data_IF_320565089855
#
_entry.id   IF_320565089855
#
_cell.length_a   1.000
_cell.length_b   1.000
_cell.length_c   1.000
_cell.angle_alpha   90.00
_cell.angle_beta   90.00
_cell.angle_gamma   90.00
#
_symmetry.space_group_name_H-M   'P 1'
#
loop_
_entity.id
_entity.type
_entity.pdbx_description
1 polymer ?
#
# COMPACT_ATOMS: atom_id res chain seq x y z
N UNK A 1 8.81 22.41 32.15
CA UNK A 1 8.64 22.25 30.81
C UNK A 1 7.34 20.83 30.43
N UNK A 2 6.83 20.93 29.83
CA UNK A 2 5.52 20.42 29.73
C UNK A 2 6.46 19.19 28.74
N UNK A 3 6.70 18.34 28.53
CA UNK A 3 6.97 17.21 27.44
C UNK A 3 5.96 17.27 26.81
N UNK A 4 5.66 17.64 25.59
CA UNK A 4 4.53 17.47 24.39
C UNK A 4 4.87 16.47 24.32
N UNK A 5 3.36 15.30 24.11
CA UNK A 5 3.41 14.20 23.87
C UNK A 5 3.74 13.93 22.52
N UNK A 6 4.53 12.55 22.51
CA UNK A 6 5.38 12.74 21.12
C UNK A 6 4.38 11.93 20.42
N UNK A 7 4.85 13.32 18.84
CA UNK A 7 3.45 12.89 17.96
C UNK A 7 3.83 11.96 17.05
N UNK A 8 2.47 10.78 17.28
CA UNK A 8 2.36 10.05 16.60
C UNK A 8 1.70 10.19 15.02
N UNK A 9 2.39 10.08 14.11
CA UNK A 9 2.01 10.15 12.39
C UNK A 9 2.31 8.65 12.14
N UNK A 10 1.57 8.77 11.07
CA UNK A 10 1.11 7.82 10.34
C UNK A 10 0.58 8.06 8.83
N UNK A 11 1.47 7.11 8.32
CA UNK A 11 1.36 7.48 6.68
C UNK A 11 0.47 6.29 5.88
N UNK A 12 -1.03 6.30 5.46
CA UNK A 12 -1.56 5.76 5.06
C UNK A 12 -1.63 5.01 3.63
N UNK A 13 -1.77 4.12 3.73
CA UNK A 13 -2.13 3.17 1.82
C UNK A 13 -3.57 3.24 1.72
N UNK A 14 -3.88 3.21 0.22
CA UNK A 14 -4.79 2.86 -0.37
C UNK A 14 -5.84 1.10 -0.09
N UNK A 15 -5.08 -0.10 0.43
CA UNK A 15 -5.10 -1.04 0.97
C UNK A 15 -5.91 -1.13 2.20
N UNK A 16 -5.89 -0.36 3.34
CA UNK A 16 -6.30 0.14 4.46
C UNK A 16 -7.89 0.16 4.23
N UNK A 17 -7.84 1.26 3.29
CA UNK A 17 -9.49 1.42 3.17
C UNK A 17 -10.36 0.87 2.44
N UNK A 18 -9.74 -0.28 1.99
CA UNK A 18 -10.87 -1.34 0.56
C UNK A 18 -10.50 -2.95 0.95
N UNK A 19 -9.54 -3.10 2.09
CA UNK A 19 -9.56 -4.47 2.91
C UNK A 19 -11.21 -5.04 3.49
N UNK A 20 -11.53 -5.88 3.52
CA UNK A 20 -12.45 -6.83 4.00
C UNK A 20 -12.03 -6.66 5.54
N UNK A 21 -10.98 -7.10 5.76
CA UNK A 21 -10.22 -7.40 6.90
C UNK A 21 -10.49 -6.84 8.37
N UNK A 22 -10.84 -5.52 8.23
CA UNK A 22 -11.37 -4.43 8.93
C UNK A 22 -13.18 -4.22 9.02
N UNK A 23 -13.72 -4.89 8.44
CA UNK A 23 -15.15 -4.73 8.40
C UNK A 23 -15.73 -6.27 9.19
N UNK A 24 -16.31 -4.94 10.15
CA UNK A 24 -17.14 -6.63 11.03
C UNK A 24 -19.03 -7.11 10.63
N UNK A 25 -19.16 -8.01 10.84
CA UNK A 25 -20.47 -8.71 10.19
C UNK A 25 -21.33 -7.90 9.93
N UNK A 26 -21.68 -7.80 8.26
CA UNK A 26 -22.59 -7.31 8.22
C UNK A 26 -22.87 -5.53 7.85
N UNK A 27 -21.05 -5.48 8.28
CA UNK A 27 -21.15 -4.25 7.62
C UNK A 27 -21.08 -3.60 6.41
N UNK A 28 -21.67 -2.51 5.63
CA UNK A 28 -21.09 -2.47 4.28
C UNK A 28 -19.48 -1.38 3.66
N UNK A 29 -18.83 -1.49 3.26
CA UNK A 29 -17.44 -0.77 2.67
C UNK A 29 -17.80 0.61 3.33
N UNK A 30 -19.48 1.62 3.22
CA UNK A 30 -19.34 2.55 3.83
C UNK A 30 -19.41 2.90 4.80
N UNK A 31 -20.15 2.39 5.46
CA UNK A 31 -20.23 2.04 7.30
C UNK A 31 -18.67 1.80 8.11
N UNK A 32 -17.93 0.29 6.87
CA UNK A 32 -16.54 0.67 7.35
C UNK A 32 -15.70 1.67 7.36
N UNK A 33 -16.01 2.85 6.72
CA UNK A 33 -14.80 3.68 6.32
C UNK A 33 -15.17 5.04 7.31
N UNK A 34 -16.81 5.06 7.32
CA UNK A 34 -17.67 5.62 8.42
C UNK A 34 -17.02 5.44 9.57
N UNK A 35 -16.84 4.74 10.32
CA UNK A 35 -16.49 4.00 11.83
C UNK A 35 -14.83 4.54 12.10
N UNK A 36 -13.97 4.16 10.89
CA UNK A 36 -12.09 4.37 10.51
C UNK A 36 -12.05 5.71 10.62
N UNK A 37 -12.77 6.52 9.90
CA UNK A 37 -13.00 7.95 9.83
C UNK A 37 -13.05 9.12 10.96
N UNK A 38 -14.24 7.78 11.85
CA UNK A 38 -14.49 8.49 12.82
C UNK A 38 -13.30 8.32 13.85
N UNK A 39 -13.11 7.21 14.12
CA UNK A 39 -11.61 6.61 14.87
C UNK A 39 -10.89 7.71 14.77
N UNK A 40 -10.20 7.79 13.47
CA UNK A 40 -8.98 8.63 13.02
C UNK A 40 -9.28 10.21 13.86
N UNK A 41 -10.57 10.65 13.37
CA UNK A 41 -10.72 11.91 13.79
C UNK A 41 -10.65 12.15 15.79
N UNK A 42 -11.14 10.99 16.11
CA UNK A 42 -11.34 11.08 17.53
C UNK A 42 -9.61 11.30 18.09
N UNK A 43 -9.04 9.87 17.53
CA UNK A 43 -7.53 9.24 17.70
C UNK A 43 -6.67 10.98 17.10
N UNK A 44 -7.07 11.72 16.49
CA UNK A 44 -6.46 13.21 16.12
C UNK A 44 -7.00 14.42 16.97
N UNK A 45 -7.92 14.24 17.64
CA UNK A 45 -8.54 15.48 18.84
C UNK A 45 -8.21 15.40 19.91
N UNK A 46 -7.78 13.81 20.04
CA UNK A 46 -7.28 13.49 21.79
C UNK A 46 -6.52 13.44 22.25
N UNK A 47 -5.66 12.50 20.87
CA UNK A 47 -4.03 12.10 21.17
C UNK A 47 -3.15 12.95 20.22
N UNK A 48 -3.44 13.67 19.43
CA UNK A 48 -2.70 14.83 18.64
C UNK A 48 -2.09 13.35 17.19
N UNK A 49 -2.77 12.57 17.09
CA UNK A 49 -2.35 11.59 16.14
C UNK A 49 -2.64 11.74 14.75
N UNK A 50 -1.65 11.94 13.66
CA UNK A 50 -1.95 12.44 12.51
C UNK A 50 -1.54 11.41 11.17
N UNK A 51 -2.86 11.50 10.31
CA UNK A 51 -2.90 10.35 9.29
C UNK A 51 -2.46 11.34 8.04
N UNK A 52 -1.47 10.58 7.53
CA UNK A 52 -1.08 11.87 6.13
C UNK A 52 -1.73 10.50 4.99
N UNK A 53 -1.69 11.07 3.40
CA UNK A 53 -1.84 10.45 2.48
C UNK A 53 -0.76 11.50 1.44
N UNK A 54 0.13 10.94 0.60
CA UNK A 54 0.28 10.94 -0.65
C UNK A 54 -0.80 12.05 -1.89
N UNK A 55 -0.88 12.64 -2.13
CA UNK A 55 -1.89 13.92 -3.24
C UNK A 55 -1.99 12.02 -4.02
N UNK A 56 -1.22 11.52 -4.97
CA UNK A 56 -1.22 10.27 -5.44
C UNK A 56 -2.33 9.22 -5.27
N UNK A 57 -2.01 8.82 -3.88
CA UNK A 57 -2.75 7.80 -3.45
C UNK A 57 -3.97 8.07 -3.36
N UNK A 58 -4.02 9.61 -2.70
CA UNK A 58 -5.25 9.75 -2.31
C UNK A 58 -6.10 10.09 -3.54
N UNK A 59 -5.74 10.56 -4.37
CA UNK A 59 -6.48 10.73 -6.08
C UNK A 59 -7.18 9.13 -6.25
N UNK A 60 -5.82 7.80 -5.98
CA UNK A 60 -6.17 6.31 -6.62
C UNK A 60 -7.50 6.30 -5.73
N UNK A 61 -7.39 6.51 -4.37
CA UNK A 61 -8.13 5.33 -3.43
C UNK A 61 -9.93 6.53 -3.70
N UNK A 62 -9.71 7.93 -3.49
CA UNK A 62 -10.91 8.56 -4.37
C UNK A 62 -11.98 8.10 -5.47
N UNK A 63 -10.61 7.72 -6.71
CA UNK A 63 -11.81 7.21 -7.53
C UNK A 63 -11.64 5.64 -7.53
N UNK A 64 -11.48 4.49 -6.82
CA UNK A 64 -11.75 3.52 -6.49
C UNK A 64 -13.00 3.86 -5.26
N UNK A 65 -13.17 4.72 -4.43
CA UNK A 65 -14.53 4.99 -3.39
C UNK A 65 -15.42 5.23 -4.70
N UNK A 66 -15.30 6.55 -5.65
CA UNK A 66 -16.52 6.54 -6.44
C UNK A 66 -16.95 5.36 -7.24
N UNK A 67 -15.91 4.71 -7.96
CA UNK A 67 -16.51 3.29 -8.62
C UNK A 67 -17.47 2.30 -7.83
N UNK A 68 -17.38 2.55 -6.29
CA UNK A 68 -17.84 1.81 -5.16
C UNK A 68 -19.36 2.34 -4.79
N UNK A 69 -19.60 3.56 -5.46
CA UNK A 69 -20.77 4.41 -4.86
C UNK A 69 -20.63 4.66 -3.36
N UNK A 70 -19.71 4.58 -3.31
CA UNK A 70 -19.36 5.87 -1.58
C UNK A 70 -20.12 7.06 -1.57
N UNK A 71 -20.84 7.71 -0.43
CA UNK A 71 -21.30 8.85 -0.42
C UNK A 71 -20.53 9.78 -0.82
N UNK A 72 -20.37 11.34 -0.72
CA UNK A 72 -19.97 12.57 -0.96
C UNK A 72 -19.72 12.90 0.84
N UNK A 73 -20.30 12.68 1.74
CA UNK A 73 -20.19 12.38 2.90
C UNK A 73 -19.35 12.01 3.74
N UNK A 74 -19.12 10.51 3.45
CA UNK A 74 -17.76 9.98 3.48
C UNK A 74 -16.50 10.47 3.39
N UNK A 75 -16.70 11.03 1.74
CA UNK A 75 -15.34 11.61 0.72
C UNK A 75 -15.36 13.02 1.66
N UNK A 76 -16.16 13.75 2.22
CA UNK A 76 -15.91 14.90 2.93
C UNK A 76 -15.04 14.87 4.36
N UNK A 77 -15.17 13.63 4.86
CA UNK A 77 -15.31 13.09 6.47
C UNK A 77 -13.78 12.56 5.89
N UNK A 78 -13.72 12.40 5.00
CA UNK A 78 -11.81 11.44 4.96
C UNK A 78 -11.43 12.77 4.24
N UNK A 79 -11.62 13.86 3.62
CA UNK A 79 -10.83 14.79 3.47
C UNK A 79 -10.45 16.01 4.52
N UNK A 80 -11.62 15.76 5.53
CA UNK A 80 -10.93 16.25 6.34
C UNK A 80 -10.06 16.27 8.00
N UNK A 81 -10.20 14.69 7.96
CA UNK A 81 -9.33 13.81 9.09
C UNK A 81 -8.39 13.65 8.16
N UNK A 82 -7.70 13.31 7.03
CA UNK A 82 -6.81 13.05 6.01
C UNK A 82 -5.54 13.86 5.62
N UNK A 83 -4.47 14.21 5.89
CA UNK A 83 -3.26 15.40 5.76
C UNK A 83 -3.06 15.08 4.30
N UNK A 84 -3.34 15.19 3.13
CA UNK A 84 -3.00 14.91 1.77
C UNK A 84 -1.31 15.94 2.17
N UNK A 85 -0.31 15.22 1.49
CA UNK A 85 0.97 16.27 1.72
C UNK A 85 2.04 15.29 0.99
N UNK A 86 2.50 16.37 0.04
CA UNK A 86 3.56 15.55 -1.16
C UNK A 86 4.91 15.33 -0.43
N UNK A 87 5.80 14.38 -0.61
CA UNK A 87 6.80 13.95 -0.02
C UNK A 87 7.96 14.72 -0.75
N UNK A 88 8.52 15.64 -0.26
CA UNK A 88 10.19 15.84 -0.22
C UNK A 88 10.92 15.07 -0.84
N UNK A 89 10.68 14.55 -2.19
CA UNK A 89 11.89 13.95 -2.90
C UNK A 89 13.39 14.00 -3.35
N UNK A 90 13.18 15.37 -2.90
CA UNK A 90 14.73 16.12 -2.75
C UNK A 90 15.75 16.29 -1.48
N UNK A 91 15.01 16.54 -0.06
CA UNK A 91 15.52 16.06 1.03
C UNK A 91 15.85 15.12 1.75
N UNK A 92 14.91 14.34 1.64
CA UNK A 92 14.74 12.86 1.92
C UNK A 92 16.56 12.09 2.07
N UNK A 93 16.68 11.66 3.44
CA UNK A 93 18.09 11.02 3.08
C UNK A 93 17.60 9.18 3.04
N UNK A 94 18.08 8.48 1.74
CA UNK A 94 18.02 7.63 1.59
C UNK A 94 18.89 6.48 1.69
N UNK A 95 19.00 5.60 2.88
CA UNK A 95 20.14 4.64 2.64
C UNK A 95 20.67 4.17 1.57
N UNK A 96 21.86 3.55 1.37
CA UNK A 96 22.37 3.17 0.18
C UNK A 96 22.22 1.71 -0.03
N UNK A 97 21.82 1.26 1.32
CA UNK A 97 21.22 -0.34 1.22
C UNK A 97 19.78 -0.46 0.92
N UNK A 98 19.34 0.63 0.73
CA UNK A 98 17.36 0.65 -0.25
C UNK A 98 18.43 0.68 -1.68
N UNK A 99 19.30 1.49 -2.28
CA UNK A 99 19.62 1.59 -3.92
C UNK A 99 20.26 -0.06 -4.01
N UNK A 100 20.94 -0.45 -3.30
CA UNK A 100 21.49 -1.78 -3.48
C UNK A 100 19.96 -2.72 -3.62
N UNK A 101 19.14 -2.89 -2.82
CA UNK A 101 18.56 -3.51 -2.55
C UNK A 101 17.33 -3.34 -3.78
N UNK A 102 17.45 -2.26 -4.37
CA UNK A 102 16.71 -1.73 -5.82
C UNK A 102 17.53 -2.56 -7.09
N UNK A 103 18.85 -2.65 -7.02
CA UNK A 103 19.69 -3.49 -8.00
C UNK A 103 19.21 -4.55 -7.88
N UNK A 104 19.24 -5.17 -7.04
CA UNK A 104 19.10 -6.97 -6.76
C UNK A 104 17.75 -7.04 -7.09
N UNK A 105 16.63 -6.24 -6.63
CA UNK A 105 15.19 -6.56 -7.38
C UNK A 105 15.06 -6.64 -8.74
N UNK A 106 15.71 -5.13 -9.23
CA UNK A 106 15.71 -4.80 -10.36
C UNK A 106 16.19 -5.91 -11.81
N UNK A 107 17.49 -6.69 -11.13
CA UNK A 107 18.44 -7.98 -11.46
C UNK A 107 17.34 -9.26 -11.93
N UNK A 108 16.92 -9.13 -10.57
CA UNK A 108 16.34 -10.61 -10.47
C UNK A 108 14.74 -10.47 -11.09
N UNK A 109 14.69 -9.45 -11.17
CA UNK A 109 13.33 -9.01 -12.34
C UNK A 109 13.77 -9.31 -13.85
N UNK A 110 14.76 -8.73 -14.50
CA UNK A 110 15.32 -9.16 -15.11
C UNK A 110 15.41 -10.58 -15.94
N UNK A 111 16.04 -11.19 -14.69
CA UNK A 111 16.51 -12.80 -14.91
C UNK A 111 15.09 -13.43 -14.79
N UNK A 112 13.86 -12.89 -14.16
CA UNK A 112 12.87 -13.87 -13.86
C UNK A 112 12.18 -14.00 -15.33
N UNK A 113 12.08 -12.40 -15.87
CA UNK A 113 11.59 -12.40 -17.53
C UNK A 113 12.43 -13.11 -18.41
N UNK A 114 13.61 -13.44 -18.28
CA UNK A 114 14.35 -14.18 -19.45
C UNK A 114 13.74 -15.49 -19.14
N UNK A 115 13.94 -16.12 -18.37
CA UNK A 115 13.47 -17.56 -17.81
C UNK A 115 11.75 -17.81 -18.54
N UNK A 116 10.74 -16.26 -18.14
CA UNK A 116 9.98 -16.83 -18.49
C UNK A 116 9.56 -16.81 -20.31
N UNK A 117 10.58 -15.96 -21.34
CA UNK A 117 10.90 -16.01 -21.99
C UNK A 117 11.52 -17.41 -23.35
N UNK A 118 12.56 -17.62 -22.71
CA UNK A 118 13.20 -19.35 -23.04
C UNK A 118 12.04 -19.78 -22.69
N UNK A 119 11.38 -20.49 -21.50
CA UNK A 119 10.37 -21.30 -21.83
C UNK A 119 9.57 -21.02 -22.88
N UNK A 120 9.04 -19.36 -23.11
CA UNK A 120 8.46 -19.60 -24.65
C UNK A 120 8.60 -20.02 -25.64
N UNK A 121 10.08 -19.95 -25.41
CA UNK A 121 10.79 -20.46 -27.43
C UNK A 121 10.95 -21.54 -27.13
N UNK A 122 11.02 -22.40 -26.13
CA UNK A 122 11.23 -23.73 -26.22
C UNK A 122 9.92 -24.46 -26.56
N UNK A 123 9.03 -23.66 -26.23
CA UNK A 123 7.44 -23.93 -26.61
C UNK A 123 7.15 -24.03 -27.90
N UNK A 124 7.29 -23.39 -28.54
CA UNK A 124 7.73 -22.85 -30.31
C UNK A 124 8.39 -23.89 -30.88
N UNK A 125 9.09 -24.05 -30.48
CA UNK A 125 10.13 -25.09 -30.90
C UNK A 125 9.69 -27.12 -31.00
N UNK A 126 9.06 -27.40 -29.82
CA UNK A 126 8.16 -28.25 -29.88
C UNK A 126 6.99 -28.35 -30.50
N UNK A 127 6.15 -27.07 -30.76
CA UNK A 127 4.73 -26.73 -31.75
C UNK A 127 5.38 -27.29 -32.96
N UNK A 128 6.80 -26.64 -33.37
CA UNK A 128 7.30 -26.57 -34.49
C UNK A 128 7.37 -27.91 -35.64
N UNK A 129 7.32 -28.46 -34.99
CA UNK A 129 7.77 -30.26 -35.19
C UNK A 129 6.93 -31.18 -35.72
N UNK A 130 5.32 -30.72 -35.87
CA UNK A 130 4.21 -31.77 -36.60
C UNK A 130 3.30 -30.79 -37.00
N UNK A 131 3.00 -29.56 -36.93
CA UNK A 131 1.87 -29.05 -37.37
C UNK A 131 1.48 -28.58 -38.65
N UNK A 132 0.43 -28.50 -39.04
CA UNK A 132 0.34 -27.53 -40.49
C UNK A 132 0.29 -26.22 -40.29
N UNK A 133 0.97 -25.33 -41.76
CA UNK A 133 1.22 -23.93 -41.42
C UNK A 133 0.77 -23.38 -40.55
N UNK A 134 -0.97 -23.58 -40.91
CA UNK A 134 -2.24 -22.41 -40.34
C UNK A 134 -2.37 -22.67 -38.71
N UNK A 135 -1.82 -24.31 -38.05
CA UNK A 135 -2.05 -24.53 -36.96
C UNK A 135 -0.94 -24.44 -36.19
N UNK A 136 0.32 -24.29 -36.82
CA UNK A 136 1.46 -23.16 -36.58
C UNK A 136 1.45 -21.87 -36.15
N UNK A 137 0.89 -21.48 -36.85
CA UNK A 137 0.78 -20.18 -36.56
C UNK A 137 -0.58 -19.53 -35.46
N UNK A 138 -1.61 -20.57 -35.44
CA UNK A 138 -2.33 -20.50 -34.01
C UNK A 138 -1.96 -20.90 -32.82
N UNK A 139 -0.72 -21.77 -32.81
CA UNK A 139 0.03 -21.96 -31.65
C UNK A 139 0.90 -21.23 -31.50
N UNK A 140 1.63 -20.48 -32.21
CA UNK A 140 2.76 -19.21 -32.09
C UNK A 140 1.51 -18.43 -30.93
N UNK A 141 0.56 -17.75 -32.23
CA UNK A 141 -0.28 -16.55 -31.49
C UNK A 141 -1.07 -17.35 -29.63
N UNK A 142 -0.61 -18.36 -29.22
CA UNK A 142 -1.44 -18.90 -27.83
C UNK A 142 -0.02 -18.68 -27.02
N UNK A 143 1.02 -19.27 -27.67
CA UNK A 143 2.12 -19.13 -27.05
C UNK A 143 3.18 -17.73 -26.80
N UNK A 144 2.73 -16.82 -27.50
CA UNK A 144 2.57 -15.52 -27.52
C UNK A 144 2.01 -15.00 -26.16
N UNK A 145 0.54 -15.22 -26.30
CA UNK A 145 -0.71 -14.73 -25.29
C UNK A 145 0.01 -15.34 -24.03
N UNK A 146 0.01 -16.60 -23.65
CA UNK A 146 0.52 -16.47 -22.05
C UNK A 146 2.39 -16.28 -21.94
N UNK A 147 2.99 -15.98 -22.64
CA UNK A 147 4.24 -15.42 -22.68
C UNK A 147 3.77 -14.15 -21.72
N UNK A 148 2.75 -13.43 -22.51
CA UNK A 148 2.47 -12.02 -22.31
C UNK A 148 2.01 -12.47 -20.63
N UNK A 149 1.22 -13.22 -20.39
CA UNK A 149 0.31 -13.49 -19.07
C UNK A 149 1.38 -13.44 -18.55
N UNK A 150 2.03 -14.62 -18.39
CA UNK A 150 3.04 -15.23 -17.65
C UNK A 150 4.22 -14.42 -17.44
N UNK A 151 4.80 -13.55 -18.32
CA UNK A 151 5.30 -12.55 -18.00
C UNK A 151 5.28 -11.12 -17.20
N UNK A 152 4.07 -10.84 -17.55
CA UNK A 152 3.30 -9.76 -16.53
C UNK A 152 2.85 -10.43 -14.90
N UNK A 153 2.39 -11.23 -14.74
CA UNK A 153 2.75 -12.15 -13.36
C UNK A 153 3.50 -12.42 -12.58
N UNK A 154 4.71 -12.57 -13.65
CA UNK A 154 6.63 -12.99 -12.88
C UNK A 154 6.68 -11.79 -12.79
N UNK A 155 6.91 -10.72 -13.23
CA UNK A 155 7.75 -9.46 -13.36
C UNK A 155 6.73 -8.82 -11.85
N UNK A 156 5.42 -8.51 -11.69
CA UNK A 156 4.79 -7.81 -10.74
C UNK A 156 5.29 -8.66 -9.47
N UNK A 157 5.44 -9.85 -8.94
CA UNK A 157 5.98 -10.48 -7.56
C UNK A 157 7.24 -9.47 -6.88
N UNK A 158 6.36 -9.02 -6.39
CA UNK A 158 7.47 -8.72 -5.32
C UNK A 158 8.15 -6.94 -4.91
N UNK A 159 7.97 -6.67 -5.66
CA UNK A 159 8.44 -4.81 -6.38
C UNK A 159 8.08 -3.65 -6.01
N UNK A 160 8.19 -2.72 -5.73
CA UNK A 160 7.65 -1.46 -5.52
C UNK A 160 7.48 -1.12 -7.19
N UNK A 161 6.60 -1.71 -7.41
CA UNK A 161 6.14 -1.54 -9.21
C UNK A 161 5.77 0.06 -9.57
N UNK A 162 5.00 0.67 -8.18
CA UNK A 162 4.52 1.94 -8.50
C UNK A 162 5.67 3.43 -8.15
N UNK A 163 5.15 4.46 -8.57
CA UNK A 163 5.62 5.67 -7.84
C UNK A 163 5.30 5.97 -7.15
N UNK A 164 3.73 6.06 -6.68
CA UNK A 164 3.03 6.14 -5.37
C UNK A 164 3.35 5.55 -4.45
N UNK A 165 3.87 4.28 -4.28
CA UNK A 165 4.04 3.09 -3.18
C UNK A 165 5.80 3.54 -3.08
N UNK A 166 6.26 4.42 -3.73
CA UNK A 166 7.56 5.34 -3.22
C UNK A 166 7.24 6.26 -2.92
N UNK A 167 6.63 7.20 -3.21
CA UNK A 167 6.16 8.19 -2.78
C UNK A 167 5.98 7.97 -1.35
N UNK A 168 4.43 6.72 -1.29
CA UNK A 168 4.42 6.82 0.36
C UNK A 168 5.47 6.38 1.45
N UNK A 169 6.50 5.85 1.41
CA UNK A 169 7.89 5.38 1.94
C UNK A 169 8.64 6.89 2.42
N UNK A 170 8.63 7.38 1.03
CA UNK A 170 9.77 8.71 1.08
C UNK A 170 8.75 9.69 2.26
N UNK A 171 7.29 9.52 2.04
CA UNK A 171 7.00 10.56 2.52
C UNK A 171 6.77 10.24 4.41
N UNK A 172 6.73 8.56 4.61
CA UNK A 172 6.76 8.32 6.13
C UNK A 172 8.58 8.30 6.75
N UNK A 173 9.32 8.24 5.82
CA UNK A 173 10.49 8.54 6.48
C UNK A 173 10.51 10.29 6.92
N UNK A 174 10.23 11.04 5.57
CA UNK A 174 10.24 12.34 5.75
C UNK A 174 9.53 12.79 7.66
N UNK A 175 8.35 12.04 7.47
CA UNK A 175 7.53 12.33 8.72
C UNK A 175 8.10 11.79 9.80
N UNK A 176 9.11 10.75 9.80
CA UNK A 176 9.56 9.67 11.35
C UNK A 176 8.21 9.24 11.15
N UNK A 177 7.22 8.69 10.34
CA UNK A 177 5.52 8.05 10.60
C UNK A 177 5.74 6.48 10.40
N UNK A 178 4.94 5.57 11.33
CA UNK A 178 4.50 4.28 10.97
C UNK A 178 3.99 4.20 9.11
N UNK A 179 4.27 3.11 8.42
CA UNK A 179 3.30 3.26 7.27
C UNK A 179 2.17 1.93 7.92
N UNK A 180 0.93 2.24 7.29
CA UNK A 180 -0.19 1.25 7.56
C UNK A 180 -0.48 0.68 5.82
N UNK A 181 -0.38 -0.87 5.77
CA UNK A 181 -0.34 -1.05 4.69
C UNK A 181 -0.92 -2.49 4.60
N UNK A 182 -1.76 -3.42 3.77
CA UNK A 182 -1.78 -4.71 3.55
C UNK A 182 -0.48 -5.15 2.31
N UNK A 183 -0.04 -4.24 1.85
CA UNK A 183 0.66 -4.92 0.88
C UNK A 183 2.29 -4.98 1.02
N UNK A 184 2.57 -6.29 0.72
CA UNK A 184 3.33 -7.08 1.42
C UNK A 184 4.97 -6.67 0.01
N UNK A 185 4.67 -6.08 -0.47
CA UNK A 185 5.58 -5.23 -1.00
C UNK A 185 6.22 -3.89 -0.51
N UNK A 186 5.51 -3.32 -0.33
CA UNK A 186 5.24 -1.86 0.94
C UNK A 186 6.02 -2.45 2.04
N UNK A 187 5.50 -3.37 2.48
CA UNK A 187 5.91 -4.01 4.27
C UNK A 187 7.96 -3.94 3.70
N UNK A 188 7.75 -5.29 2.93
CA UNK A 188 9.28 -5.38 2.63
C UNK A 188 9.70 -4.30 2.64
N UNK A 189 9.85 -3.30 2.00
CA UNK A 189 10.48 -2.38 1.39
C UNK A 189 10.55 -0.84 2.73
N UNK A 190 9.30 -0.74 3.71
CA UNK A 190 9.14 -0.17 4.74
C UNK A 190 10.66 -0.78 5.58
N UNK A 191 10.70 -2.02 6.02
CA UNK A 191 11.64 -2.82 6.71
C UNK A 191 12.90 -2.07 6.24
N UNK A 192 13.41 -2.38 5.09
CA UNK A 192 14.83 -2.15 4.09
C UNK A 192 15.07 -0.85 4.50
N UNK A 193 13.76 0.38 4.35
CA UNK A 193 13.91 1.67 5.04
C UNK A 193 14.08 1.70 6.63
N UNK A 194 14.02 0.90 7.26
CA UNK A 194 13.92 0.83 8.94
C UNK A 194 12.99 1.64 8.83
N UNK A 195 11.53 1.62 8.60
CA UNK A 195 10.33 2.44 8.83
C UNK A 195 9.73 1.71 9.78
N UNK A 196 8.99 2.00 10.47
CA UNK A 196 8.10 1.21 11.34
C UNK A 196 6.70 0.84 10.20
N UNK A 197 6.15 -0.26 10.80
CA UNK A 197 4.94 -0.24 9.55
C UNK A 197 3.41 -1.13 11.06
N UNK A 198 2.41 -1.34 10.02
CA UNK A 198 1.22 -1.78 10.59
C UNK A 198 0.55 -2.30 9.45
N UNK A 199 -0.26 -3.43 9.54
CA UNK A 199 -1.14 -4.15 8.82
C UNK A 199 -2.02 -3.20 8.87
N UNK A 200 -2.85 -3.12 7.88
CA UNK A 200 -3.91 -2.22 8.25
C UNK A 200 -5.29 -2.96 9.35
N UNK A 201 -5.30 -4.00 8.77
CA UNK A 201 -6.37 -5.14 9.31
C UNK A 201 -6.20 -4.17 11.43
N UNK A 202 -5.06 -4.29 12.03
CA UNK A 202 -4.50 -3.99 12.63
C UNK A 202 -4.37 -2.81 13.65
N UNK A 203 -4.58 -1.63 12.31
CA UNK A 203 -4.31 0.12 12.76
C UNK A 203 -6.08 0.52 13.43
N UNK A 204 -6.99 -0.25 13.10
CA UNK A 204 -8.18 0.53 13.79
C UNK A 204 -8.16 -0.14 15.39
N UNK A 205 -7.82 -1.54 15.77
CA UNK A 205 -7.34 -1.84 16.73
C UNK A 205 -6.56 -1.04 17.71
N UNK A 206 -4.86 -0.86 17.22
CA UNK A 206 -4.29 0.23 17.37
C UNK A 206 -5.06 1.56 18.19
N UNK A 207 -5.76 1.94 17.36
CA UNK A 207 -5.90 3.43 17.87
C UNK A 207 -7.12 3.42 19.04
N UNK A 208 -8.03 2.35 19.04
CA UNK A 208 -9.19 2.14 20.43
C UNK A 208 -7.85 1.91 21.50
N UNK A 209 -6.97 0.63 21.48
CA UNK A 209 -6.41 0.45 22.46
C UNK A 209 -5.92 1.98 23.06
N UNK A 210 -5.05 3.08 22.38
CA UNK A 210 -4.59 4.20 22.43
C UNK A 210 -5.55 5.22 23.67
N UNK A 211 -6.88 5.47 22.53
CA UNK A 211 -8.24 6.14 23.01
C UNK A 211 -8.27 5.74 24.24
N UNK A 212 -8.33 4.36 24.68
CA UNK A 212 -8.75 3.27 26.07
C UNK A 212 -7.75 3.92 27.36
N UNK A 213 -6.65 3.85 26.72
CA UNK A 213 -5.50 4.11 27.38
C UNK A 213 -5.38 5.54 28.10
N UNK A 214 -5.92 6.70 27.03
CA UNK A 214 -5.68 8.01 27.56
C UNK A 214 -6.88 8.35 28.11
N UNK A 215 -8.25 7.65 28.14
CA UNK A 215 -9.71 8.05 28.72
C UNK A 215 -9.25 7.11 30.09
N UNK A 216 -7.97 6.22 30.24
CA UNK A 216 -7.73 5.53 31.79
C UNK A 216 -7.48 6.75 32.72
N UNK A 217 -6.40 7.33 32.04
CA UNK A 217 -5.10 7.85 32.17
C UNK A 217 -6.31 9.47 32.88
N UNK A 218 -7.12 10.04 32.02
CA UNK A 218 -7.44 11.04 32.55
C UNK A 218 -8.50 11.16 33.58
N UNK A 219 -9.19 9.89 33.70
CA UNK A 219 -9.91 9.54 35.14
C UNK A 219 -9.25 9.31 36.51
N UNK A 220 -7.91 9.09 36.30
CA UNK A 220 -6.77 9.22 37.30
C UNK A 220 -6.23 10.30 37.85
N UNK A 221 -6.58 11.12 36.99
CA UNK A 221 -6.09 12.78 37.14
C UNK A 221 -7.08 13.63 37.82
N UNK A 222 -8.50 13.06 37.76
CA UNK A 222 -10.13 14.29 38.05
C UNK A 222 -10.07 13.76 39.26
N UNK A 223 -9.66 12.30 39.78
CA UNK A 223 -9.80 11.93 41.34
C UNK A 223 -8.45 12.54 42.39
#
# INVERSE_FOLDING_TARGET
>A
MAEHPLKQRFVLDTSLFLTDDIRNEDESLEETLTRLLDLIAEARLDLNISCYLPPSIYTELTLMLDDRDVSEETISKLNTWLIKKHPDRYGVLIPAEIVYGFIEEMSERVNRGLRVSEKAVRKVEEASGESDPNEYMTEVDMVVSELRDEYRSTLRQGVLDSREDFDLLILARELDAGVVTEDKGIIKWAESFGLRYLRGRDFPALLDDYLAAHHRTDRYLEE
#
